data_IF_999500549727
#
_entry.id   IF_999500549727
#
_cell.length_a   1.000
_cell.length_b   1.000
_cell.length_c   1.000
_cell.angle_alpha   90.00
_cell.angle_beta   90.00
_cell.angle_gamma   90.00
#
_symmetry.space_group_name_H-M   'P 1'
#
loop_
_entity.id
_entity.type
_entity.pdbx_description
1 polymer ?
#
# COMPACT_ATOMS: atom_id res chain seq x y z
N UNK A 1 -0.94 13.70 -11.00
CA UNK A 1 -0.36 13.19 -9.83
C UNK A 1 1.62 13.00 -10.07
N UNK A 2 1.99 12.47 -11.18
CA UNK A 2 3.21 12.10 -11.46
C UNK A 2 4.45 13.71 -10.73
N UNK A 3 3.74 14.73 -10.70
CA UNK A 3 4.42 15.56 -9.82
C UNK A 3 4.34 15.73 -9.33
N UNK A 4 3.50 15.08 -8.29
CA UNK A 4 3.57 14.73 -6.50
C UNK A 4 4.03 13.54 -6.15
N UNK A 5 4.65 12.65 -7.35
CA UNK A 5 5.04 11.75 -6.99
C UNK A 5 7.01 11.58 -6.60
N UNK A 6 7.30 11.81 -7.90
CA UNK A 6 8.62 11.96 -8.09
C UNK A 6 9.13 12.91 -8.49
N UNK A 7 8.43 13.79 -8.34
CA UNK A 7 9.22 15.67 -8.03
C UNK A 7 8.72 16.28 -6.93
N UNK A 8 8.42 15.32 -6.14
CA UNK A 8 7.75 16.74 -5.22
C UNK A 8 8.58 17.02 -3.93
N UNK A 9 9.87 16.52 -4.30
CA UNK A 9 11.13 16.84 -2.95
C UNK A 9 11.64 18.82 -3.01
N UNK A 10 11.63 19.33 -1.76
CA UNK A 10 12.01 20.72 -1.68
C UNK A 10 10.17 21.45 -1.59
N UNK A 11 8.89 20.53 -1.98
CA UNK A 11 7.62 21.21 -1.96
C UNK A 11 6.97 20.35 -0.72
N UNK A 12 5.59 21.21 -0.73
CA UNK A 12 4.39 20.74 0.36
C UNK A 12 4.14 19.07 0.65
N UNK A 13 4.67 18.89 -0.72
CA UNK A 13 4.20 16.71 -1.23
C UNK A 13 5.23 16.24 -0.80
N UNK A 14 6.87 16.88 -0.68
CA UNK A 14 7.32 16.19 -0.19
C UNK A 14 7.66 14.40 0.48
N UNK A 15 6.79 14.62 2.01
CA UNK A 15 6.43 13.49 2.27
C UNK A 15 4.70 13.44 2.44
N UNK A 16 4.18 13.62 0.77
CA UNK A 16 2.69 12.71 1.11
C UNK A 16 2.45 11.28 1.74
N UNK A 17 3.70 10.73 0.86
CA UNK A 17 3.44 9.28 1.47
C UNK A 17 3.58 8.91 2.66
N UNK A 18 4.43 9.67 3.39
CA UNK A 18 4.81 9.54 5.21
C UNK A 18 3.34 9.80 5.84
N UNK A 19 2.88 10.63 4.90
CA UNK A 19 1.41 11.14 6.32
C UNK A 19 0.24 10.07 5.83
N UNK A 20 0.36 9.83 4.20
CA UNK A 20 -0.88 8.85 4.44
C UNK A 20 -0.94 6.87 4.89
N UNK A 21 0.70 6.84 4.78
CA UNK A 21 1.20 6.03 5.57
C UNK A 21 0.91 5.92 7.38
N UNK A 22 1.02 7.10 7.59
CA UNK A 22 0.95 7.11 9.18
C UNK A 22 -0.59 7.34 9.54
N UNK A 23 -1.39 7.78 8.80
CA UNK A 23 -2.77 7.36 8.63
C UNK A 23 -3.67 6.67 8.86
N UNK A 24 -2.91 5.58 7.68
CA UNK A 24 -3.11 4.08 7.48
C UNK A 24 -2.83 3.52 8.57
N UNK A 25 -1.77 3.43 9.04
CA UNK A 25 -0.86 2.84 10.15
C UNK A 25 -1.81 2.92 11.36
N UNK A 26 -2.18 4.67 11.99
CA UNK A 26 -2.92 4.89 13.48
C UNK A 26 -4.18 4.12 12.81
N UNK A 27 -5.16 4.36 11.81
CA UNK A 27 -6.35 3.68 11.62
C UNK A 27 -6.52 2.29 11.94
N UNK A 28 -5.28 1.74 11.31
CA UNK A 28 -5.28 -0.10 11.34
C UNK A 28 -5.14 -0.29 12.80
N UNK A 29 -4.52 0.82 13.76
CA UNK A 29 -4.23 0.35 14.82
C UNK A 29 -5.53 0.61 16.24
N UNK A 30 -6.15 1.76 15.48
CA UNK A 30 -7.64 1.71 16.29
C UNK A 30 -8.30 0.81 16.00
N UNK A 31 -8.77 0.38 14.64
CA UNK A 31 -9.66 -0.77 14.52
C UNK A 31 -9.08 -1.87 15.22
N UNK A 32 -8.06 -2.59 14.86
CA UNK A 32 -7.08 -3.90 16.08
C UNK A 32 -7.49 -3.79 17.35
N UNK A 33 -7.71 -2.51 17.88
CA UNK A 33 -7.87 -1.66 19.59
C UNK A 33 -9.15 -2.10 19.70
N UNK A 34 -10.04 -1.85 18.85
CA UNK A 34 -11.57 -2.08 18.94
C UNK A 34 -12.06 -3.46 18.93
N UNK A 35 -11.18 -3.90 18.39
CA UNK A 35 -11.44 -5.92 18.28
C UNK A 35 -10.80 -6.30 19.91
N UNK A 36 -10.13 -5.98 20.15
CA UNK A 36 -9.49 -6.05 21.30
C UNK A 36 -8.04 -6.72 21.14
N UNK A 37 -7.33 -6.78 20.23
CA UNK A 37 -6.19 -7.26 19.53
C UNK A 37 -5.04 -6.40 20.88
N UNK A 38 -4.44 -7.18 21.30
CA UNK A 38 -3.07 -6.60 21.96
C UNK A 38 -2.08 -6.20 21.09
N UNK A 39 -1.63 -4.56 20.93
CA UNK A 39 -0.43 -4.47 20.21
C UNK A 39 0.56 -4.29 20.69
N UNK A 40 1.67 -5.64 20.40
CA UNK A 40 2.68 -5.40 20.87
C UNK A 40 3.61 -4.71 19.78
N UNK A 41 4.62 -4.62 20.34
CA UNK A 41 5.76 -3.86 19.16
C UNK A 41 6.08 -4.57 17.83
N UNK A 42 6.07 -5.98 18.32
CA UNK A 42 6.21 -7.02 16.94
C UNK A 42 4.94 -6.81 16.25
N UNK A 43 3.74 -6.73 16.25
CA UNK A 43 2.68 -6.42 15.71
C UNK A 43 2.42 -5.01 14.75
N UNK A 44 3.08 -4.10 15.60
CA UNK A 44 3.06 -2.58 15.28
C UNK A 44 4.07 -2.59 14.45
N UNK A 45 4.75 -2.94 14.23
CA UNK A 45 6.64 -2.87 13.19
C UNK A 45 5.82 -4.00 11.95
N UNK A 46 5.13 -4.89 12.05
CA UNK A 46 4.61 -5.73 10.74
C UNK A 46 3.65 -4.94 10.22
N UNK A 47 2.48 -3.93 10.94
CA UNK A 47 1.27 -3.09 10.48
C UNK A 47 2.16 -2.04 9.68
N UNK A 48 3.00 -1.97 10.12
CA UNK A 48 3.75 0.04 9.59
C UNK A 48 5.14 -0.93 8.17
N UNK A 49 5.45 -2.10 8.17
CA UNK A 49 5.91 -2.26 7.20
C UNK A 49 5.18 -2.63 6.20
N UNK A 50 4.01 -3.47 6.16
CA UNK A 50 2.82 -3.81 5.41
C UNK A 50 2.47 -2.85 4.53
N UNK A 51 1.99 -1.76 5.42
CA UNK A 51 1.65 -0.14 4.95
C UNK A 51 2.28 0.29 4.24
N UNK A 52 2.97 0.08 4.08
CA UNK A 52 4.76 1.39 3.66
C UNK A 52 4.66 -0.08 2.77
N UNK A 53 5.00 -0.99 2.36
CA UNK A 53 4.99 -1.64 1.35
C UNK A 53 4.09 -1.47 0.00
N UNK A 54 2.44 -1.25 0.84
CA UNK A 54 1.76 -1.27 0.02
C UNK A 54 1.79 0.24 -0.62
N UNK A 55 2.01 0.97 0.24
CA UNK A 55 1.70 2.40 -0.53
C UNK A 55 2.87 2.39 -1.29
N UNK A 56 4.09 1.82 -1.34
CA UNK A 56 5.29 1.99 -2.03
C UNK A 56 4.92 1.52 -3.69
N UNK A 57 4.15 0.18 -3.67
CA UNK A 57 3.14 -0.17 -4.95
C UNK A 57 2.95 -0.07 -5.68
N UNK A 58 2.07 1.18 -5.00
CA UNK A 58 1.40 2.46 -5.48
C UNK A 58 2.11 3.34 -6.20
N UNK A 59 3.40 3.60 -6.08
CA UNK A 59 4.10 4.69 -6.77
C UNK A 59 4.41 4.28 -7.71
N UNK A 60 5.16 2.80 -8.37
CA UNK A 60 5.34 1.84 -9.34
C UNK A 60 4.82 2.45 -10.30
N UNK A 61 2.95 2.91 -10.26
CA UNK A 61 2.24 3.12 -11.08
C UNK A 61 3.04 4.63 -11.70
N UNK A 62 2.85 5.59 -10.94
CA UNK A 62 3.85 7.26 -11.61
C UNK A 62 5.38 6.76 -12.15
N UNK A 63 6.09 5.64 -11.44
CA UNK A 63 7.60 5.57 -11.51
C UNK A 63 7.64 4.88 -13.28
N UNK A 64 7.02 4.01 -13.67
CA UNK A 64 6.69 3.09 -14.36
C UNK A 64 5.96 3.73 -16.34
N UNK A 65 4.80 5.36 -15.34
CA UNK A 65 4.02 5.80 -16.31
C UNK A 65 3.20 4.73 -17.05
N UNK A 66 2.27 3.60 -16.13
CA UNK A 66 1.11 3.15 -16.40
C UNK A 66 0.24 3.74 -16.97
N UNK A 67 -0.85 2.96 -18.43
CA UNK A 67 -1.42 4.28 -18.71
C UNK A 67 -2.51 3.57 -17.77
N UNK A 68 -4.06 4.52 -17.67
CA UNK A 68 -5.15 4.22 -16.65
C UNK A 68 -5.41 2.44 -16.69
N UNK A 69 -6.05 1.82 -17.61
CA UNK A 69 -6.09 0.66 -17.85
C UNK A 69 -4.77 -0.70 -17.04
N UNK A 70 -4.11 -0.19 -17.36
CA UNK A 70 -2.52 -0.79 -16.92
C UNK A 70 -2.20 -0.53 -15.37
N UNK A 71 -2.62 0.52 -14.68
CA UNK A 71 -2.65 1.05 -13.38
C UNK A 71 -3.87 0.55 -12.45
N UNK A 72 -4.70 0.08 -13.09
CA UNK A 72 -6.25 -0.49 -12.74
C UNK A 72 -5.69 -2.17 -12.47
N UNK A 73 -5.57 -2.60 -13.51
CA UNK A 73 -4.95 -3.90 -13.58
C UNK A 73 -3.79 -4.28 -12.52
N UNK A 74 -2.81 -3.10 -12.64
CA UNK A 74 -2.00 -3.47 -11.24
C UNK A 74 -1.94 -3.34 -9.96
N UNK A 75 -3.11 -2.50 -9.72
CA UNK A 75 -3.77 -2.11 -8.78
C UNK A 75 -4.49 -3.38 -7.82
N UNK A 76 -5.23 -3.78 -8.78
CA UNK A 76 -6.26 -5.07 -8.51
C UNK A 76 -5.15 -6.11 -7.88
N UNK A 77 -4.23 -6.63 -9.19
CA UNK A 77 -3.49 -7.66 -8.75
C UNK A 77 -2.30 -7.46 -7.50
N UNK A 78 -1.95 -6.44 -6.84
CA UNK A 78 -0.96 -6.38 -5.78
C UNK A 78 -2.12 -6.22 -4.71
N UNK A 79 -3.29 -5.93 -4.66
CA UNK A 79 -4.14 -5.81 -3.50
C UNK A 79 -4.33 -7.57 -3.07
N UNK A 80 -4.72 -8.67 -4.17
CA UNK A 80 -5.06 -9.57 -4.10
C UNK A 80 -3.81 -10.21 -3.58
N UNK A 81 -2.48 -9.76 -4.21
CA UNK A 81 -1.44 -10.31 -3.54
C UNK A 81 -1.20 -9.90 -1.98
N UNK A 82 -1.64 -8.54 -1.46
CA UNK A 82 -1.53 -8.33 -0.22
C UNK A 82 -2.32 -8.59 0.69
N UNK A 83 -4.11 -9.10 0.04
CA UNK A 83 -4.62 -10.24 1.09
C UNK A 83 -4.31 -11.44 1.26
N UNK A 84 -4.25 -11.71 0.24
CA UNK A 84 -3.97 -13.64 0.17
C UNK A 84 -2.63 -14.40 -0.17
N UNK A 85 -1.91 -13.45 -0.77
CA UNK A 85 -0.74 -13.73 -1.20
C UNK A 85 -0.49 -14.19 -2.25
N UNK A 86 0.83 -14.76 -3.11
CA UNK A 86 1.44 -15.46 -3.70
C UNK A 86 0.34 -16.34 -4.41
N UNK A 87 -0.02 -17.24 -3.52
CA UNK A 87 -0.55 -18.66 -3.85
C UNK A 87 -1.76 -18.48 -4.51
N UNK A 88 -2.89 -17.39 -3.79
CA UNK A 88 -4.18 -16.73 -4.54
C UNK A 88 -3.66 -16.26 -5.32
N UNK A 89 -3.02 -15.33 -5.58
CA UNK A 89 -2.89 -14.71 -6.85
C UNK A 89 -2.82 -15.48 -7.76
N UNK A 90 -2.05 -15.91 -7.64
CA UNK A 90 -1.86 -17.47 -9.21
C UNK A 90 -3.06 -18.25 -9.62
N UNK A 91 -3.60 -18.59 -8.35
CA UNK A 91 -4.61 -19.18 -8.70
C UNK A 91 -6.14 -18.38 -9.85
N UNK A 92 -6.14 -17.31 -9.04
CA UNK A 92 -7.02 -16.54 -9.81
C UNK A 92 -6.41 -15.96 -11.52
N UNK A 93 -5.30 -16.09 -11.65
CA UNK A 93 -4.63 -16.08 -13.20
C UNK A 93 -5.30 -17.21 -13.83
N UNK A 94 -4.70 -18.24 -13.11
CA UNK A 94 -5.16 -19.68 -13.94
C UNK A 94 -6.37 -20.04 -14.33
N UNK A 95 -7.58 -19.19 -13.96
CA UNK A 95 -8.96 -20.05 -13.86
C UNK A 95 -9.39 -18.59 -14.92
N UNK A 96 -8.57 -17.55 -15.38
CA UNK A 96 -9.12 -16.66 -17.09
C UNK A 96 -8.71 -17.74 -17.76
#
# INVERSE_FOLDING_TARGET
MKLIVCCSKGSSYEHIFDKVIDITENDTFRLLKLDGVKMSRRIRFFIHVMVTSHFENLKEIFYHNLKKLEAVEYVLDFNIYHCAGWKQYWMEQVKG
#
